data_IF_228702848393
#
_entry.id   IF_228702848393
#
_cell.length_a   1.000
_cell.length_b   1.000
_cell.length_c   1.000
_cell.angle_alpha   90.00
_cell.angle_beta   90.00
_cell.angle_gamma   90.00
#
_symmetry.space_group_name_H-M   'P 1'
#
loop_
_entity.id
_entity.type
_entity.pdbx_description
1 polymer ?
#
# COMPACT_ATOMS: atom_id res chain seq x y z
N UNK A 1 -7.22 7.13 14.34
CA UNK A 1 -5.70 6.39 14.40
C UNK A 1 -5.25 6.48 12.94
N UNK A 2 -4.23 7.21 13.19
CA UNK A 2 -3.67 7.03 11.45
C UNK A 2 -2.79 5.96 11.40
N UNK A 3 -2.84 4.95 10.35
CA UNK A 3 -2.13 3.91 9.81
C UNK A 3 -1.06 4.49 8.75
N UNK A 4 0.45 3.85 9.05
CA UNK A 4 1.36 4.41 8.03
C UNK A 4 1.69 2.88 7.59
N UNK A 5 1.44 2.47 6.48
CA UNK A 5 1.36 1.36 5.56
C UNK A 5 2.86 1.02 4.99
N UNK A 6 3.57 -0.05 5.64
CA UNK A 6 4.60 -0.38 4.47
C UNK A 6 4.34 -1.45 3.38
N UNK A 7 5.18 -1.34 2.64
CA UNK A 7 5.08 -2.29 1.21
C UNK A 7 5.04 -3.28 1.27
N UNK A 8 5.48 -4.12 2.18
CA UNK A 8 5.07 -5.59 2.31
C UNK A 8 3.82 -5.73 3.23
N UNK A 9 3.12 -4.78 4.12
CA UNK A 9 1.48 -4.87 4.90
C UNK A 9 0.27 -4.67 3.31
N UNK A 10 0.70 -3.37 2.56
CA UNK A 10 -0.15 -3.32 0.88
C UNK A 10 0.00 -4.92 -0.06
N UNK A 11 1.09 -5.10 0.64
CA UNK A 11 1.60 -6.29 -0.62
C UNK A 11 0.47 -7.87 -0.20
N UNK A 12 0.83 -7.67 1.37
CA UNK A 12 0.31 -9.06 2.06
C UNK A 12 -1.34 -8.56 1.82
N UNK A 13 -2.24 -7.47 1.71
CA UNK A 13 -3.78 -7.91 1.53
C UNK A 13 -3.78 -7.33 0.12
N UNK A 14 -2.83 -6.95 -0.99
CA UNK A 14 -3.12 -7.27 -2.53
C UNK A 14 -2.63 -8.99 -2.78
N UNK A 15 -2.50 -9.57 -2.10
CA UNK A 15 -1.93 -11.11 -2.96
C UNK A 15 -2.74 -12.32 -1.66
N UNK A 16 -3.47 -11.77 -0.90
CA UNK A 16 -4.34 -12.64 -0.30
C UNK A 16 -3.58 -12.79 0.67
N UNK A 17 -2.04 -13.08 1.50
CA UNK A 17 -1.31 -13.45 2.10
C UNK A 17 -1.50 -13.22 3.87
N UNK A 18 -1.29 -14.22 4.61
CA UNK A 18 -1.27 -13.94 6.05
C UNK A 18 -1.23 -12.60 6.74
N UNK A 19 -2.55 -12.30 7.05
CA UNK A 19 -2.55 -10.94 7.93
C UNK A 19 -3.58 -9.72 7.30
N UNK A 20 -3.63 -10.42 6.22
CA UNK A 20 -4.51 -9.41 4.97
C UNK A 20 -5.25 -8.89 5.47
N UNK A 21 -6.08 -9.60 6.27
CA UNK A 21 -7.41 -9.06 7.25
C UNK A 21 -7.02 -7.71 8.26
N UNK A 22 -5.91 -8.11 8.77
CA UNK A 22 -5.65 -7.04 9.60
C UNK A 22 -5.04 -5.67 8.73
N UNK A 23 -3.96 -5.84 7.65
CA UNK A 23 -4.05 -4.67 6.61
C UNK A 23 -5.36 -4.06 6.15
N UNK A 24 -6.68 -4.74 6.17
CA UNK A 24 -7.86 -4.32 5.61
C UNK A 24 -8.38 -3.88 6.59
N UNK A 25 -8.03 -4.06 7.59
CA UNK A 25 -8.72 -3.57 8.71
C UNK A 25 -7.78 -2.09 8.62
N UNK A 26 -6.79 -1.71 8.53
CA UNK A 26 -5.82 -0.60 8.52
C UNK A 26 -6.03 0.38 7.59
N UNK A 27 -6.40 -0.34 6.19
CA UNK A 27 -6.81 0.41 5.48
C UNK A 27 -8.30 1.03 5.04
N UNK A 28 -9.24 0.88 5.65
CA UNK A 28 -10.60 1.47 6.04
C UNK A 28 -10.14 2.28 7.46
N UNK A 29 -9.23 2.98 7.77
CA UNK A 29 -8.53 3.99 9.03
C UNK A 29 -8.07 4.85 8.18
N UNK A 30 -7.56 6.36 8.61
CA UNK A 30 -6.81 7.09 7.83
C UNK A 30 -5.71 6.42 7.68
N UNK A 31 -5.31 5.91 6.55
CA UNK A 31 -4.20 5.06 6.04
C UNK A 31 -2.95 5.87 5.32
N UNK A 32 -2.42 6.06 5.44
CA UNK A 32 -1.00 6.43 4.52
C UNK A 32 0.16 5.61 3.73
N UNK A 33 0.48 5.98 2.70
CA UNK A 33 1.51 5.07 2.43
C UNK A 33 3.02 5.85 1.96
N UNK A 34 3.95 5.82 2.40
CA UNK A 34 5.27 6.46 1.60
C UNK A 34 5.09 6.72 0.19
N UNK A 35 5.80 7.49 -0.34
CA UNK A 35 5.84 7.50 -2.16
C UNK A 35 7.14 6.09 -2.40
N UNK A 36 7.83 5.85 -1.69
CA UNK A 36 9.26 5.04 -1.74
C UNK A 36 8.28 3.81 -1.82
N UNK A 37 7.76 3.68 -0.32
CA UNK A 37 6.36 2.10 -0.20
C UNK A 37 5.59 1.69 -1.72
N UNK A 38 5.26 2.96 -2.13
CA UNK A 38 3.72 3.12 -2.93
C UNK A 38 4.69 2.49 -4.32
N UNK A 39 5.88 2.70 -4.37
CA UNK A 39 6.63 2.83 -5.70
C UNK A 39 7.27 1.20 -5.48
N UNK A 40 7.35 -0.04 -4.28
CA UNK A 40 8.16 -0.60 -4.00
C UNK A 40 6.35 -1.40 -4.07
N UNK A 41 5.17 -1.52 -3.84
CA UNK A 41 4.37 -2.01 -4.20
C UNK A 41 3.87 -2.16 -5.57
N UNK A 42 4.02 -1.07 -6.24
CA UNK A 42 3.62 -1.09 -7.93
C UNK A 42 5.00 -2.02 -8.22
N UNK A 43 6.46 -2.26 -8.08
CA UNK A 43 7.20 -2.49 -8.97
C UNK A 43 6.82 -4.17 -8.73
N UNK A 44 6.77 -4.47 -7.14
CA UNK A 44 6.18 -6.06 -6.59
C UNK A 44 5.23 -6.05 -7.42
N UNK A 45 4.09 -5.49 -7.33
CA UNK A 45 3.18 -6.41 -8.38
C UNK A 45 2.79 -6.69 -9.72
N UNK A 46 3.61 -5.51 -10.50
CA UNK A 46 3.98 -6.17 -11.79
C UNK A 46 5.28 -6.73 -11.99
N UNK A 47 6.21 -7.44 -11.17
CA UNK A 47 6.98 -8.50 -11.08
C UNK A 47 6.30 -9.71 -10.91
N UNK A 48 4.80 -9.35 -10.55
CA UNK A 48 4.28 -11.07 -10.17
C UNK A 48 3.34 -11.24 -11.65
N UNK A 49 3.67 -10.38 -12.21
CA UNK A 49 2.85 -10.34 -13.85
C UNK A 49 1.07 -9.66 -13.37
N UNK A 50 0.81 -9.35 -12.40
CA UNK A 50 -0.46 -8.80 -11.92
C UNK A 50 -0.48 -7.25 -12.23
N UNK A 51 -2.05 -7.15 -12.10
CA UNK A 51 -2.32 -5.57 -13.26
C UNK A 51 -1.83 -4.35 -12.01
N UNK A 52 -1.39 -3.57 -11.96
CA UNK A 52 -1.11 -2.31 -11.29
C UNK A 52 -2.13 -1.89 -11.18
N UNK A 53 -2.46 -1.43 -12.43
CA UNK A 53 -4.10 -0.44 -12.51
C UNK A 53 -4.97 -0.68 -11.93
N UNK A 54 -5.01 -2.02 -11.76
CA UNK A 54 -6.45 -2.57 -10.79
C UNK A 54 -5.98 -2.65 -9.06
N UNK A 55 -4.81 -3.25 -9.07
CA UNK A 55 -4.24 -3.04 -7.66
C UNK A 55 -4.31 -1.32 -7.18
N UNK A 56 -3.76 -0.62 -7.62
CA UNK A 56 -4.05 0.58 -7.71
C UNK A 56 -5.27 1.28 -7.17
N UNK A 57 -6.16 1.20 -8.20
CA UNK A 57 -7.80 1.68 -7.61
C UNK A 57 -8.54 0.92 -6.77
N UNK A 58 -8.18 -0.39 -6.55
CA UNK A 58 -8.25 -0.53 -5.16
C UNK A 58 -7.92 -0.46 -3.89
N UNK A 59 -6.82 0.09 -3.73
CA UNK A 59 -6.24 0.92 -2.65
C UNK A 59 -6.89 2.42 -2.63
N UNK A 60 -6.80 3.03 -3.91
CA UNK A 60 -7.83 4.13 -3.64
C UNK A 60 -9.46 4.21 -3.52
N UNK A 61 -9.53 2.88 -3.45
CA UNK A 61 -10.77 2.72 -2.92
C UNK A 61 -11.15 2.42 -1.32
N UNK A 62 -10.12 2.67 -1.16
CA UNK A 62 -9.72 2.70 0.49
C UNK A 62 -9.08 4.17 0.81
N UNK A 63 -9.16 4.59 0.34
CA UNK A 63 -8.66 6.49 0.17
C UNK A 63 -7.31 6.65 0.98
N UNK A 64 -6.24 5.49 0.37
CA UNK A 64 -5.01 5.49 1.19
C UNK A 64 -4.46 7.09 0.37
N UNK A 65 -3.70 7.55 1.53
CA UNK A 65 -2.80 8.76 0.83
C UNK A 65 -1.74 8.34 0.50
N UNK A 66 -0.91 8.82 -0.38
CA UNK A 66 0.65 8.73 -0.55
C UNK A 66 0.99 10.24 0.10
N UNK A 67 2.25 9.59 0.63
CA UNK A 67 3.00 10.51 0.95
C UNK A 67 4.49 11.24 0.37
N UNK A 68 4.62 12.17 0.05
CA UNK A 68 6.02 12.57 -0.62
C UNK A 68 6.94 12.09 0.22
N UNK A 69 8.59 11.44 -0.16
CA UNK A 69 9.82 11.23 0.69
C UNK A 69 10.59 13.02 -0.01
N UNK A 70 10.65 13.72 1.24
CA UNK A 70 11.59 15.11 1.22
C UNK A 70 12.85 14.65 1.93
N UNK A 71 14.18 15.77 1.46
CA UNK A 71 14.91 15.67 2.07
C UNK A 71 15.45 15.55 3.92
N UNK A 72 14.22 15.83 4.36
CA UNK A 72 14.20 15.71 5.76
C UNK A 72 13.72 14.33 6.35
N UNK A 73 13.38 13.90 6.00
CA UNK A 73 13.29 12.61 6.07
C UNK A 73 14.41 11.30 6.06
N UNK A 74 15.74 11.45 6.05
CA UNK A 74 16.50 10.89 5.63
C UNK A 74 17.81 12.06 7.49
#
# INVERSE_FOLDING_TARGET
MTSVLDASAVLAFLLDEDGADIVEGALVSDSRCGAANWSEVARRVLSTGRDWDQARALLESYEVRVEPVVRDDA
#
